data_IF_427129137630
#
_entry.id   IF_427129137630
#
_cell.length_a   1.000
_cell.length_b   1.000
_cell.length_c   1.000
_cell.angle_alpha   90.00
_cell.angle_beta   90.00
_cell.angle_gamma   90.00
#
_symmetry.space_group_name_H-M   'P 1'
#
loop_
_entity.id
_entity.type
_entity.pdbx_description
1 polymer ?
#
# COMPACT_ATOMS: atom_id res chain seq x y z
N UNK A 1 -46.64 -3.16 7.50
CA UNK A 1 -46.75 -3.61 6.32
C UNK A 1 -45.42 -2.21 5.59
N UNK A 2 -44.85 -2.93 4.48
CA UNK A 2 -44.45 -1.84 3.85
C UNK A 2 -45.18 -2.15 2.15
N UNK A 3 -45.50 -0.69 1.94
CA UNK A 3 -46.11 -0.53 0.66
C UNK A 3 -45.21 -0.80 -0.45
N UNK A 4 -45.93 -2.06 -1.37
CA UNK A 4 -44.66 -2.12 -2.47
C UNK A 4 -44.75 -0.16 -3.48
N UNK A 5 -43.84 0.12 -3.19
CA UNK A 5 -43.80 1.58 -4.33
C UNK A 5 -44.44 1.18 -5.53
N UNK A 6 -44.86 2.08 -6.50
CA UNK A 6 -45.04 1.93 -8.14
C UNK A 6 -43.69 1.87 -8.57
N UNK A 7 -43.99 0.86 -9.69
CA UNK A 7 -43.40 0.70 -10.66
C UNK A 7 -42.47 2.02 -11.78
N UNK A 8 -43.40 2.84 -11.46
CA UNK A 8 -42.57 4.79 -12.26
C UNK A 8 -42.24 4.86 -10.98
N UNK A 9 -42.25 4.89 -9.48
CA UNK A 9 -41.59 5.96 -8.61
C UNK A 9 -40.42 5.02 -8.89
N UNK A 10 -40.52 3.69 -8.92
CA UNK A 10 -39.10 2.87 -8.72
C UNK A 10 -38.43 3.30 -9.82
N UNK A 11 -38.42 3.03 -10.86
CA UNK A 11 -38.01 3.58 -12.02
C UNK A 11 -37.28 4.68 -12.30
N UNK A 12 -38.10 5.57 -11.96
CA UNK A 12 -37.36 7.20 -11.47
C UNK A 12 -36.57 7.47 -10.17
N UNK A 13 -36.55 7.00 -8.96
CA UNK A 13 -35.78 6.28 -8.03
C UNK A 13 -34.48 6.25 -8.70
N UNK A 14 -34.58 5.09 -9.29
CA UNK A 14 -33.32 4.66 -9.63
C UNK A 14 -32.49 4.90 -10.51
N UNK A 15 -33.26 6.34 -11.85
CA UNK A 15 -32.46 6.44 -12.76
C UNK A 15 -31.97 7.68 -11.99
N UNK A 16 -32.86 8.67 -10.93
CA UNK A 16 -32.21 9.13 -10.11
C UNK A 16 -31.24 9.28 -9.66
N UNK A 17 -31.13 7.81 -8.82
CA UNK A 17 -29.49 6.97 -8.48
C UNK A 17 -28.33 7.15 -9.47
N UNK A 18 -28.74 6.99 -10.35
CA UNK A 18 -27.49 6.92 -11.61
C UNK A 18 -27.03 7.59 -11.66
N UNK A 19 -28.09 8.57 -12.22
CA UNK A 19 -27.29 10.23 -12.10
C UNK A 19 -26.71 11.08 -11.15
N UNK A 20 -27.02 11.05 -9.64
CA UNK A 20 -26.62 11.17 -8.95
C UNK A 20 -24.83 10.49 -8.91
N UNK A 21 -24.74 8.88 -8.93
CA UNK A 21 -23.74 8.50 -9.28
C UNK A 21 -22.54 8.65 -10.70
N UNK A 22 -23.14 9.31 -11.40
CA UNK A 22 -22.88 9.52 -12.55
C UNK A 22 -21.43 10.59 -12.83
N UNK A 23 -22.63 11.76 -12.05
CA UNK A 23 -22.33 13.37 -11.46
C UNK A 23 -20.96 13.01 -10.12
N UNK A 24 -20.90 11.68 -9.49
CA UNK A 24 -19.94 11.82 -8.80
C UNK A 24 -18.92 11.19 -9.23
N UNK A 25 -18.83 10.13 -10.33
CA UNK A 25 -18.13 9.72 -10.70
C UNK A 25 -17.09 11.01 -11.67
N UNK A 26 -18.19 11.62 -12.42
CA UNK A 26 -17.41 13.05 -13.21
C UNK A 26 -16.65 13.77 -12.21
N UNK A 27 -17.15 13.99 -11.04
CA UNK A 27 -16.12 14.70 -9.89
C UNK A 27 -14.61 14.21 -9.37
N UNK A 28 -14.87 13.26 -9.37
CA UNK A 28 -13.42 12.41 -8.69
C UNK A 28 -12.91 12.18 -10.11
N UNK A 29 -12.83 11.58 -11.22
CA UNK A 29 -12.11 11.74 -12.33
C UNK A 29 -11.66 12.97 -12.78
N UNK A 30 -12.19 14.50 -11.89
CA UNK A 30 -11.60 15.67 -12.48
C UNK A 30 -10.75 16.03 -11.82
N UNK A 31 -11.27 15.71 -9.97
CA UNK A 31 -10.28 15.44 -8.91
C UNK A 31 -8.65 14.75 -9.31
N UNK A 32 -9.17 13.86 -9.22
CA UNK A 32 -7.92 13.04 -10.14
C UNK A 32 -6.94 13.74 -11.33
N UNK A 33 -7.60 13.61 -11.82
CA UNK A 33 -7.21 14.71 -13.44
C UNK A 33 -6.10 16.15 -12.43
N UNK A 34 -6.65 16.60 -12.02
CA UNK A 34 -6.22 18.05 -11.12
C UNK A 34 -5.13 17.28 -10.59
N UNK A 35 -5.31 16.22 -9.52
CA UNK A 35 -4.38 15.94 -8.94
C UNK A 35 -2.55 15.34 -9.70
N UNK A 36 -3.12 14.60 -10.76
CA UNK A 36 -2.11 14.19 -12.04
C UNK A 36 -1.31 15.23 -12.13
N UNK A 37 -1.88 16.44 -12.52
CA UNK A 37 -0.99 17.45 -12.92
C UNK A 37 0.36 17.74 -11.42
N UNK A 38 -0.03 17.89 -10.43
CA UNK A 38 1.19 18.38 -9.46
C UNK A 38 2.08 17.52 -9.81
N UNK A 39 2.17 16.29 -9.63
CA UNK A 39 3.82 15.50 -9.41
C UNK A 39 4.37 15.55 -10.85
N UNK A 40 4.41 16.71 -11.83
CA UNK A 40 5.24 16.72 -13.07
C UNK A 40 6.41 17.37 -12.89
N UNK A 41 6.91 17.99 -11.67
CA UNK A 41 8.29 18.87 -11.50
C UNK A 41 9.39 18.27 -10.75
N UNK A 42 9.15 17.12 -10.56
CA UNK A 42 10.61 16.11 -10.37
C UNK A 42 11.00 14.49 -10.50
N UNK A 43 10.72 14.47 -11.69
CA UNK A 43 11.58 13.46 -12.18
C UNK A 43 12.14 13.12 -13.46
N UNK A 44 13.32 12.50 -13.61
CA UNK A 44 14.53 12.44 -15.09
C UNK A 44 13.90 11.98 -15.74
N UNK A 45 13.82 12.82 -16.68
CA UNK A 45 13.52 11.81 -18.55
C UNK A 45 13.53 10.75 -18.58
N UNK A 46 12.30 10.09 -18.45
CA UNK A 46 12.02 8.83 -18.82
C UNK A 46 11.16 9.12 -20.09
N UNK A 47 11.63 8.67 -21.08
CA UNK A 47 11.02 8.38 -22.15
C UNK A 47 9.51 8.91 -22.46
N UNK A 48 9.20 10.05 -22.94
CA UNK A 48 8.03 11.04 -22.69
C UNK A 48 6.75 9.58 -23.60
N UNK A 49 6.02 8.61 -23.26
CA UNK A 49 4.88 8.45 -23.97
C UNK A 49 3.90 9.76 -23.68
N UNK A 50 3.65 10.07 -25.18
CA UNK A 50 2.48 10.93 -25.85
C UNK A 50 1.65 11.03 -24.87
N UNK A 51 1.44 11.69 -24.14
CA UNK A 51 -0.10 11.67 -22.99
C UNK A 51 -1.02 12.21 -23.95
N UNK A 52 -1.71 10.99 -23.82
CA UNK A 52 -3.11 11.39 -24.89
C UNK A 52 -4.12 11.62 -23.80
N UNK A 53 -4.23 13.21 -24.19
CA UNK A 53 -5.28 14.02 -23.58
C UNK A 53 -6.73 12.99 -23.48
N UNK A 54 -6.66 11.39 -22.47
CA UNK A 54 -7.86 11.01 -22.32
C UNK A 54 -8.72 11.41 -21.54
N UNK A 55 -10.04 11.59 -21.99
CA UNK A 55 -11.34 12.03 -20.99
C UNK A 55 -11.10 11.83 -19.59
N UNK A 56 -11.69 12.32 -18.47
CA UNK A 56 -11.10 11.70 -17.17
C UNK A 56 -11.96 10.54 -17.28
N UNK A 57 -11.58 9.38 -16.71
CA UNK A 57 -12.44 8.18 -16.43
C UNK A 57 -12.28 7.85 -15.04
N UNK A 58 -13.85 7.55 -14.60
CA UNK A 58 -14.34 7.26 -13.44
C UNK A 58 -14.95 6.03 -13.65
N UNK A 59 -15.19 5.27 -12.85
CA UNK A 59 -16.25 4.04 -12.42
C UNK A 59 -17.45 4.43 -12.05
N UNK A 60 -18.66 4.52 -12.73
CA UNK A 60 -19.91 4.56 -12.39
C UNK A 60 -20.40 3.83 -10.97
N UNK A 61 -19.87 2.40 -11.63
CA UNK A 61 -20.89 1.97 -9.87
C UNK A 61 -19.89 2.12 -8.58
N UNK A 62 -18.86 2.49 -8.19
CA UNK A 62 -17.82 3.09 -7.29
C UNK A 62 -16.59 3.74 -8.35
N UNK A 63 -17.22 5.14 -7.45
CA UNK A 63 -16.51 6.36 -8.50
C UNK A 63 -15.29 6.95 -7.59
N UNK A 64 -15.43 6.11 -6.31
CA UNK A 64 -13.94 6.41 -5.29
C UNK A 64 -12.76 5.64 -5.95
N UNK A 65 -13.21 4.45 -6.75
CA UNK A 65 -12.28 3.34 -7.35
C UNK A 65 -11.31 3.82 -7.92
N UNK A 66 -10.39 3.27 -8.33
CA UNK A 66 -8.95 3.80 -10.01
C UNK A 66 -8.66 2.96 -10.30
N UNK A 67 -8.27 2.86 -11.37
CA UNK A 67 -7.54 2.29 -12.89
C UNK A 67 -6.34 2.02 -12.37
N UNK A 68 -6.28 0.93 -11.74
CA UNK A 68 -4.44 0.95 -11.52
C UNK A 68 -3.89 -0.05 -12.67
N UNK A 69 -2.51 -0.03 -13.08
CA UNK A 69 -1.79 -0.96 -13.15
C UNK A 69 -1.41 -2.19 -12.80
N UNK A 70 -1.82 -3.26 -13.65
CA UNK A 70 -1.18 -4.45 -12.97
C UNK A 70 0.32 -4.89 -13.24
N UNK A 71 0.90 -5.98 -13.25
CA UNK A 71 1.90 -6.52 -13.47
C UNK A 71 2.35 -7.01 -14.69
N UNK A 72 1.14 -7.87 -15.34
CA UNK A 72 0.57 -8.60 -16.37
C UNK A 72 0.43 -7.33 -17.59
N UNK A 73 0.76 -6.15 -17.13
CA UNK A 73 0.08 -5.16 -18.44
C UNK A 73 -1.18 -4.52 -18.59
N UNK A 74 -2.13 -5.30 -17.53
CA UNK A 74 -3.62 -5.42 -17.43
C UNK A 74 -3.94 -3.97 -16.53
N UNK A 75 -5.20 -3.84 -16.38
CA UNK A 75 -6.00 -2.66 -15.55
C UNK A 75 -6.73 -3.62 -14.47
N UNK A 76 -6.49 -2.82 -13.44
CA UNK A 76 -7.78 -3.47 -12.34
C UNK A 76 -8.55 -2.11 -11.58
N UNK A 77 -10.06 -2.14 -11.77
CA UNK A 77 -10.78 -1.06 -11.07
C UNK A 77 -10.38 -1.49 -9.19
N UNK A 78 -9.71 -0.64 -8.75
CA UNK A 78 -9.73 -1.16 -7.37
C UNK A 78 -9.28 0.25 -6.33
N UNK A 79 -8.67 -0.51 -5.30
CA UNK A 79 -7.58 0.78 -4.38
C UNK A 79 -6.51 -0.05 -4.01
N UNK A 80 -5.64 0.90 -3.75
CA UNK A 80 -4.03 0.78 -3.18
C UNK A 80 -4.32 0.20 -1.53
N UNK A 81 -4.51 -1.10 -1.49
CA UNK A 81 -4.07 -1.36 0.06
C UNK A 81 -2.39 -1.77 0.70
N UNK A 82 -2.33 -1.09 1.81
CA UNK A 82 -1.32 -0.67 2.65
C UNK A 82 -1.36 -1.87 4.01
N UNK A 83 -0.58 -2.66 4.11
CA UNK A 83 -0.36 -2.93 5.35
C UNK A 83 0.84 -2.67 6.07
N UNK A 84 0.83 -2.43 7.30
CA UNK A 84 2.29 -2.34 8.26
C UNK A 84 2.38 -4.00 9.11
N UNK A 85 3.22 -4.66 9.16
CA UNK A 85 2.90 -6.06 9.44
C UNK A 85 4.40 -6.40 10.39
N UNK A 86 4.67 -6.90 11.47
CA UNK A 86 6.08 -7.28 12.52
C UNK A 86 6.50 -8.34 11.75
N UNK A 87 7.31 -8.89 11.96
CA UNK A 87 8.18 -10.62 11.58
C UNK A 87 7.74 -11.08 12.60
N UNK A 88 6.84 -11.06 13.19
CA UNK A 88 6.19 -12.28 14.04
C UNK A 88 4.38 -12.37 13.51
N UNK A 89 4.36 -11.70 12.02
CA UNK A 89 2.62 -11.52 11.19
C UNK A 89 1.98 -10.53 11.65
N UNK A 90 2.00 -10.02 12.62
CA UNK A 90 0.97 -9.26 13.30
C UNK A 90 0.90 -7.88 12.58
N UNK A 91 -0.55 -7.99 12.16
CA UNK A 91 -0.25 -6.19 11.67
C UNK A 91 -1.20 -5.26 12.22
N UNK A 92 0.19 -4.37 12.28
CA UNK A 92 -0.02 -3.24 13.39
C UNK A 92 -1.09 -1.59 12.37
N UNK A 93 -0.70 -1.72 11.49
CA UNK A 93 -1.72 -0.66 10.47
C UNK A 93 -2.04 -1.09 9.38
N UNK A 94 -2.86 -0.49 8.77
CA UNK A 94 -3.54 -1.02 7.24
C UNK A 94 -3.84 0.19 7.01
N UNK A 95 -3.90 1.17 5.83
CA UNK A 95 -4.38 2.44 5.09
C UNK A 95 -4.83 1.54 3.41
N UNK A 96 -6.16 2.24 3.04
CA UNK A 96 -6.23 2.10 1.61
C UNK A 96 -6.36 3.62 1.29
N UNK A 97 -5.75 3.54 -0.35
CA UNK A 97 -5.87 4.58 -0.69
C UNK A 97 -5.80 4.86 -2.03
N UNK A 98 -6.32 5.89 -2.89
CA UNK A 98 -6.43 6.24 -4.12
C UNK A 98 -5.24 5.96 -5.40
N UNK A 99 -4.53 6.32 -4.58
CA UNK A 99 -2.96 6.21 -5.35
C UNK A 99 -2.99 5.14 -5.78
N UNK A 100 -2.27 5.13 -7.26
CA UNK A 100 -1.77 3.88 -8.00
C UNK A 100 -0.58 4.02 -7.53
N UNK A 101 0.52 4.32 -6.56
CA UNK A 101 1.77 3.92 -6.22
C UNK A 101 1.69 4.27 -4.96
N UNK A 102 3.03 3.93 -4.27
CA UNK A 102 3.03 3.54 -3.06
C UNK A 102 4.36 4.91 -2.02
N UNK A 103 4.38 5.38 -2.69
CA UNK A 103 5.66 6.15 -2.58
C UNK A 103 4.98 7.44 -1.24
N UNK A 104 3.73 7.48 -1.92
CA UNK A 104 3.52 8.91 -0.36
C UNK A 104 2.88 7.85 0.37
N UNK A 105 2.94 6.31 0.21
CA UNK A 105 2.10 5.42 1.69
C UNK A 105 3.21 4.88 2.38
N UNK A 106 4.24 5.69 2.07
CA UNK A 106 5.48 4.93 3.45
C UNK A 106 5.62 6.13 4.41
N UNK A 107 5.19 7.38 4.65
CA UNK A 107 5.11 8.51 5.94
C UNK A 107 4.12 7.84 6.81
N UNK A 108 2.74 7.77 6.43
CA UNK A 108 1.40 8.19 6.69
C UNK A 108 1.65 6.23 7.56
N UNK A 109 2.31 5.30 6.71
CA UNK A 109 2.16 3.76 7.32
C UNK A 109 3.50 3.48 8.62
N UNK A 110 4.22 4.57 8.42
CA UNK A 110 5.32 4.13 9.61
C UNK A 110 5.01 4.91 10.75
N UNK A 111 4.36 6.33 10.56
CA UNK A 111 3.49 6.89 11.61
C UNK A 111 2.36 6.05 12.12
N UNK A 112 1.52 5.37 10.99
CA UNK A 112 0.35 4.50 11.87
C UNK A 112 1.09 3.66 13.18
N UNK A 113 2.55 2.56 12.35
CA UNK A 113 2.86 1.68 12.70
C UNK A 113 3.79 1.99 14.28
N UNK A 114 4.61 2.99 14.32
CA UNK A 114 4.58 3.85 15.75
C UNK A 114 3.36 4.34 16.42
N UNK A 115 2.62 4.88 15.93
CA UNK A 115 1.28 5.07 17.12
C UNK A 115 0.75 3.49 17.49
N UNK A 116 0.77 2.42 16.74
CA UNK A 116 0.29 1.34 17.04
C UNK A 116 1.25 0.82 17.83
N UNK A 117 2.06 0.87 17.93
CA UNK A 117 3.63 0.25 19.19
C UNK A 117 2.95 1.43 20.37
N UNK A 118 2.79 2.64 20.51
CA UNK A 118 2.60 3.37 21.16
C UNK A 118 1.49 2.91 22.03
N UNK A 119 0.68 2.39 21.59
CA UNK A 119 -1.38 2.09 22.58
C UNK A 119 -1.39 0.58 22.50
N UNK A 120 -0.25 -0.02 22.34
CA UNK A 120 -0.02 -1.48 22.94
C UNK A 120 1.19 -1.48 24.40
N UNK A 121 2.00 0.13 24.40
CA UNK A 121 2.59 0.27 25.57
C UNK A 121 4.05 0.05 24.88
N UNK A 122 4.33 -0.74 23.59
CA UNK A 122 5.71 -0.55 23.27
C UNK A 122 6.54 0.38 22.48
N UNK A 123 6.09 1.90 23.22
CA UNK A 123 7.05 2.83 22.27
C UNK A 123 8.65 2.90 22.19
N UNK A 124 8.41 3.33 21.24
CA UNK A 124 10.20 3.23 20.92
C UNK A 124 10.72 1.70 20.26
N UNK A 125 9.67 0.63 20.83
CA UNK A 125 10.67 -0.62 19.91
C UNK A 125 9.97 -0.94 18.73
N UNK A 126 9.70 -0.33 17.81
CA UNK A 126 9.90 0.08 15.90
C UNK A 126 11.64 -0.32 15.90
N UNK A 127 11.97 -1.64 15.51
CA UNK A 127 12.85 -2.37 14.83
C UNK A 127 13.51 -1.36 13.19
N UNK A 128 14.31 -1.92 12.31
CA UNK A 128 14.28 -1.69 11.22
C UNK A 128 13.05 -2.04 10.41
N UNK A 129 12.53 -0.60 9.53
CA UNK A 129 11.23 -0.88 8.99
C UNK A 129 11.70 -1.32 7.14
N UNK A 130 10.68 -2.45 6.78
CA UNK A 130 11.76 -2.81 5.34
C UNK A 130 10.58 -2.64 4.78
N UNK A 131 10.76 -2.27 3.64
CA UNK A 131 9.59 -1.55 2.35
C UNK A 131 10.36 -1.89 1.05
N UNK A 132 9.29 -2.19 0.02
CA UNK A 132 9.91 -2.45 -0.94
C UNK A 132 10.08 -1.25 -2.41
N UNK A 133 10.17 -1.61 -3.39
CA UNK A 133 10.62 -0.52 -4.38
C UNK A 133 9.83 0.29 -4.96
N UNK A 134 8.76 0.28 -4.53
CA UNK A 134 7.24 1.28 -4.61
C UNK A 134 7.76 2.61 -3.81
N UNK A 135 8.18 2.24 -2.77
CA UNK A 135 8.20 3.26 -1.70
C UNK A 135 9.63 4.05 -1.86
N UNK A 136 10.56 3.58 -3.02
CA UNK A 136 11.76 4.22 -2.81
C UNK A 136 11.57 5.86 -3.73
N UNK A 137 11.45 6.57 -2.46
CA UNK A 137 12.07 7.94 -2.92
C UNK A 137 13.11 8.78 -1.90
N UNK A 138 13.60 9.65 -2.38
CA UNK A 138 14.60 10.50 -1.75
C UNK A 138 13.77 10.97 -0.25
N UNK A 139 12.80 11.64 -0.31
CA UNK A 139 11.97 12.05 0.74
C UNK A 139 11.82 11.09 1.92
N UNK A 140 11.42 9.82 0.91
CA UNK A 140 11.10 8.23 2.59
C UNK A 140 12.76 7.71 2.60
N UNK A 141 13.97 8.29 2.28
CA UNK A 141 15.11 7.42 2.63
C UNK A 141 15.39 8.50 3.56
N UNK A 142 15.02 9.99 3.74
CA UNK A 142 15.53 10.68 4.58
C UNK A 142 14.83 10.81 6.02
N UNK A 143 13.45 10.84 5.39
CA UNK A 143 12.16 11.14 6.82
C UNK A 143 12.95 10.80 7.88
N UNK A 144 12.67 11.67 9.10
CA UNK A 144 12.60 11.39 10.39
C UNK A 144 12.04 9.74 10.95
N UNK A 145 12.27 9.17 12.07
CA UNK A 145 11.81 8.03 12.80
C UNK A 145 12.39 7.00 12.38
N UNK A 146 12.14 5.82 12.57
CA UNK A 146 12.32 4.65 12.94
C UNK A 146 13.75 4.14 11.68
N UNK A 147 14.12 3.01 12.25
CA UNK A 147 15.47 2.89 10.91
C UNK A 147 14.88 2.21 9.95
N UNK A 148 15.20 1.87 8.66
CA UNK A 148 14.79 1.35 7.54
C UNK A 148 15.73 1.03 6.51
N UNK A 149 15.03 -0.17 5.47
CA UNK A 149 15.86 -0.53 4.28
C UNK A 149 14.70 -0.42 3.31
N UNK A 150 14.45 0.70 2.46
CA UNK A 150 13.90 0.83 1.18
C UNK A 150 14.50 -0.26 0.04
N UNK A 151 13.69 -0.83 -0.65
CA UNK A 151 14.63 -1.32 -2.23
C UNK A 151 14.93 -0.24 -2.52
N UNK A 152 15.98 -0.16 -3.50
CA UNK A 152 16.66 0.43 -4.61
C UNK A 152 15.81 -0.03 -6.14
N UNK A 153 15.38 -1.66 -6.06
CA UNK A 153 14.92 -2.09 -7.18
C UNK A 153 14.27 -3.67 -7.25
N UNK A 154 13.86 -4.21 -7.63
CA UNK A 154 13.36 -5.45 -7.58
C UNK A 154 14.46 -6.66 -6.94
N UNK A 155 13.71 -7.28 -6.27
CA UNK A 155 14.26 -8.69 -5.13
C UNK A 155 15.48 -9.48 -6.37
N UNK A 156 15.70 -9.59 -7.63
CA UNK A 156 16.82 -10.36 -8.24
C UNK A 156 17.77 -9.29 -8.89
N UNK A 157 17.57 -8.06 -8.73
CA UNK A 157 18.23 -6.92 -9.07
C UNK A 157 19.37 -7.40 -7.84
N UNK A 158 18.64 -6.52 -6.44
CA UNK A 158 19.43 -6.33 -5.04
C UNK A 158 19.69 -8.13 -4.77
N UNK A 159 19.35 -9.12 -5.30
CA UNK A 159 19.94 -10.31 -5.07
C UNK A 159 21.56 -10.27 -5.81
N UNK A 160 20.99 -10.01 -6.98
CA UNK A 160 22.54 -10.15 -8.01
C UNK A 160 23.40 -9.16 -7.34
N UNK A 161 23.07 -7.78 -7.16
CA UNK A 161 24.14 -6.82 -6.77
C UNK A 161 24.94 -7.05 -5.83
N UNK A 162 23.79 -8.03 -4.54
CA UNK A 162 24.46 -7.94 -3.31
C UNK A 162 25.48 -8.83 -3.70
N UNK A 163 25.35 -10.19 -4.44
CA UNK A 163 26.06 -11.15 -4.61
C UNK A 163 27.57 -10.81 -5.51
N UNK A 164 27.22 -10.16 -6.84
CA UNK A 164 28.55 -9.93 -7.33
C UNK A 164 28.90 -8.42 -7.14
N UNK A 165 28.43 -7.20 -6.17
CA UNK A 165 29.19 -6.09 -5.81
C UNK A 165 28.65 -6.21 -4.60
N UNK A 166 29.68 -6.63 -3.37
CA UNK A 166 28.96 -7.40 -2.06
C UNK A 166 29.86 -5.21 -1.30
N UNK A 167 29.04 -5.04 -0.16
CA UNK A 167 29.44 -3.71 0.18
C UNK A 167 30.83 -4.33 1.42
N UNK A 168 30.98 -3.67 2.11
CA UNK A 168 31.56 -4.01 3.61
C UNK A 168 31.86 -2.87 4.44
N UNK A 169 32.13 -2.79 5.51
CA UNK A 169 32.27 -1.76 6.34
C UNK A 169 31.41 -0.20 5.94
N UNK A 170 31.38 0.92 6.49
CA UNK A 170 30.18 2.16 6.92
C UNK A 170 30.64 2.54 4.67
N UNK A 171 29.17 3.38 4.69
CA UNK A 171 29.43 3.98 3.29
C UNK A 171 30.12 5.43 3.36
N UNK A 172 30.80 5.67 2.37
CA UNK A 172 31.74 6.72 1.88
C UNK A 172 30.81 7.80 2.79
N UNK A 173 31.28 8.71 3.46
CA UNK A 173 30.85 10.56 4.22
C UNK A 173 29.67 10.90 3.65
N UNK A 174 30.58 11.43 2.47
CA UNK A 174 29.77 11.94 1.35
C UNK A 174 28.61 11.11 0.35
N UNK A 175 28.50 10.05 0.56
CA UNK A 175 27.43 9.31 -0.10
C UNK A 175 26.27 9.62 -0.04
N UNK A 176 25.15 10.19 -1.09
CA UNK A 176 23.85 10.55 -1.03
C UNK A 176 23.20 9.42 -0.35
N UNK A 177 21.82 10.05 0.44
CA UNK A 177 21.33 8.91 0.81
C UNK A 177 20.56 8.10 0.33
N UNK A 178 20.44 7.94 -1.06
CA UNK A 178 20.08 6.73 -2.05
C UNK A 178 21.75 5.78 -2.34
N UNK A 179 22.77 6.06 -2.07
CA UNK A 179 23.77 5.47 -2.19
C UNK A 179 24.21 4.70 -1.13
N UNK A 180 23.86 5.61 -0.02
CA UNK A 180 24.20 5.13 1.51
C UNK A 180 22.92 3.70 1.84
N UNK A 181 21.72 3.83 0.90
CA UNK A 181 20.62 2.91 1.38
C UNK A 181 21.22 1.88 0.33
N UNK A 182 21.75 2.07 -0.76
CA UNK A 182 21.99 1.20 -1.78
C UNK A 182 23.47 0.39 -1.35
N UNK A 183 24.26 1.21 -0.70
CA UNK A 183 25.31 0.58 -0.11
C UNK A 183 24.98 -0.97 1.18
N UNK A 184 24.21 -0.12 2.37
CA UNK A 184 23.26 -1.24 2.66
C UNK A 184 22.87 -2.35 2.58
N UNK A 185 22.06 -2.50 1.93
CA UNK A 185 21.14 -3.79 1.17
C UNK A 185 22.25 -4.31 1.01
N UNK A 186 23.60 -3.75 0.40
CA UNK A 186 24.60 -4.89 -0.12
C UNK A 186 25.47 -5.39 0.50
N UNK A 187 25.12 -5.01 1.88
CA UNK A 187 26.24 -5.65 2.92
C UNK A 187 25.55 -7.08 3.29
N UNK A 188 26.35 -8.03 3.63
CA UNK A 188 25.30 -9.36 3.92
C UNK A 188 24.38 -9.10 4.99
N UNK A 189 24.76 -8.44 6.32
CA UNK A 189 23.88 -8.08 7.29
C UNK A 189 22.25 -7.55 7.09
N UNK A 190 22.46 -6.13 5.78
CA UNK A 190 21.40 -5.59 5.50
C UNK A 190 20.81 -6.12 4.21
N UNK A 191 21.43 -7.06 3.60
CA UNK A 191 20.56 -8.08 2.33
C UNK A 191 19.72 -9.13 3.64
N UNK A 192 20.70 -9.93 4.42
CA UNK A 192 19.98 -10.80 5.16
C UNK A 192 18.52 -10.12 6.08
N UNK A 193 18.62 -9.04 6.43
CA UNK A 193 17.55 -8.25 7.19
C UNK A 193 16.93 -8.24 6.11
N UNK A 194 17.23 -7.57 4.75
CA UNK A 194 15.79 -7.02 3.92
C UNK A 194 15.34 -8.52 3.37
N UNK A 195 15.86 -10.25 3.08
CA UNK A 195 15.00 -10.74 2.58
C UNK A 195 13.81 -11.47 3.54
N UNK A 196 13.87 -10.89 4.63
CA UNK A 196 12.88 -11.00 5.71
C UNK A 196 11.19 -10.37 5.27
N UNK A 197 11.54 -9.88 4.86
CA UNK A 197 10.46 -8.28 3.97
C UNK A 197 9.45 -9.60 2.89
N UNK A 198 9.57 -10.16 2.06
CA UNK A 198 9.13 -11.15 1.69
C UNK A 198 7.97 -12.36 2.50
N UNK A 199 8.81 -13.01 3.17
CA UNK A 199 8.82 -13.87 4.11
C UNK A 199 7.27 -13.58 4.65
N UNK A 200 7.71 -12.37 5.44
CA UNK A 200 7.01 -11.58 6.61
C UNK A 200 5.74 -11.23 5.62
N UNK A 201 5.65 -10.38 5.00
CA UNK A 201 4.20 -9.88 4.41
C UNK A 201 3.58 -10.60 3.47
N UNK A 202 4.53 -11.24 2.47
CA UNK A 202 3.53 -12.03 1.90
C UNK A 202 2.49 -12.99 2.37
N UNK A 203 3.40 -13.83 3.52
CA UNK A 203 2.32 -14.89 4.50
C UNK A 203 0.82 -14.06 5.11
N UNK A 204 1.29 -12.74 5.19
CA UNK A 204 -0.18 -11.44 5.81
C UNK A 204 -1.08 -11.69 4.95
N UNK A 205 -0.52 -11.34 3.74
CA UNK A 205 -1.07 -11.23 2.51
C UNK A 205 -1.98 -12.32 2.22
N UNK A 206 -1.59 -13.57 2.09
CA UNK A 206 -1.96 -14.69 1.90
C UNK A 206 -3.28 -15.08 2.94
N UNK A 207 -2.69 -15.05 3.73
CA UNK A 207 -3.68 -15.07 5.60
C UNK A 207 -5.36 -13.90 4.94
N UNK A 208 -5.14 -13.08 4.41
CA UNK A 208 -6.16 -12.06 4.31
C UNK A 208 -6.86 -12.62 3.05
N UNK A 209 -6.45 -13.03 1.82
CA UNK A 209 -6.75 -13.32 1.03
C UNK A 209 -7.84 -14.83 0.89
N UNK A 210 -7.13 -15.72 1.85
CA UNK A 210 -7.04 -17.09 1.97
C UNK A 210 -8.27 -17.19 3.00
N UNK A 211 -7.72 -17.08 4.61
CA UNK A 211 -8.50 -17.40 5.59
C UNK A 211 -9.36 -16.09 5.39
N UNK A 212 -9.65 -14.64 5.35
CA UNK A 212 -10.36 -13.95 5.43
C UNK A 212 -11.21 -13.91 4.30
N UNK A 213 -11.08 -14.42 2.98
CA UNK A 213 -11.57 -14.46 1.72
C UNK A 213 -11.73 -12.96 1.01
N UNK A 214 -10.84 -12.27 1.82
CA UNK A 214 -10.09 -10.81 1.27
C UNK A 214 -9.53 -10.23 -0.14
N UNK A 215 -10.29 -11.11 -1.08
CA UNK A 215 -9.80 -11.19 -2.51
C UNK A 215 -9.88 -9.80 -3.25
N UNK A 216 -11.43 -9.49 -3.12
CA UNK A 216 -12.43 -7.94 -3.48
C UNK A 216 -13.15 -7.28 -2.28
N UNK A 217 -12.66 -6.32 -2.03
CA UNK A 217 -13.60 -5.73 -1.64
C UNK A 217 -15.37 -5.76 -1.70
N UNK A 218 -16.05 -6.50 -0.86
CA UNK A 218 -17.91 -6.59 -1.00
C UNK A 218 -18.40 -5.13 -1.00
N UNK A 219 -18.21 -4.30 -0.43
CA UNK A 219 -18.63 -2.86 0.12
C UNK A 219 -17.67 -2.00 -1.08
N UNK A 220 -18.42 -0.85 -1.48
CA UNK A 220 -17.95 0.21 -2.72
C UNK A 220 -17.75 1.76 -1.93
N UNK A 221 -17.25 2.55 -2.36
CA UNK A 221 -16.11 3.46 -1.57
C UNK A 221 -15.52 3.30 -0.47
N UNK A 222 -14.29 4.37 -0.64
CA UNK A 222 -13.25 4.26 0.07
C UNK A 222 -13.16 4.00 1.44
N UNK A 223 -14.20 4.62 1.90
CA UNK A 223 -14.26 4.22 4.11
C UNK A 223 -14.64 2.99 4.13
N UNK A 224 -16.10 2.73 3.65
CA UNK A 224 -16.23 1.32 3.60
C UNK A 224 -15.64 -0.09 3.36
N UNK A 225 -14.51 0.27 2.34
CA UNK A 225 -13.62 -0.88 1.79
C UNK A 225 -12.59 -1.19 2.46
N UNK A 226 -12.19 0.36 3.27
CA UNK A 226 -11.42 0.39 4.33
C UNK A 226 -11.62 -0.28 5.87
N UNK A 227 -12.99 -0.09 6.25
CA UNK A 227 -13.74 -1.16 7.10
C UNK A 227 -13.85 -2.46 6.69
N UNK A 228 -13.74 -3.11 5.41
CA UNK A 228 -13.29 -4.34 5.40
C UNK A 228 -12.31 -4.29 5.47
N UNK A 229 -11.04 -3.92 4.81
CA UNK A 229 -9.89 -4.03 5.36
C UNK A 229 -9.96 -4.45 6.78
N UNK A 230 -9.52 -3.64 7.59
CA UNK A 230 -9.69 -3.18 9.14
C UNK A 230 -10.14 -4.33 9.55
N UNK A 231 -11.37 -4.92 9.40
CA UNK A 231 -12.22 -5.80 10.02
C UNK A 231 -11.37 -7.33 9.90
N UNK A 232 -10.42 -7.69 8.26
CA UNK A 232 -10.05 -8.59 8.12
C UNK A 232 -8.96 -8.62 8.43
N UNK A 233 -7.96 -7.67 8.96
CA UNK A 233 -6.53 -7.52 9.70
C UNK A 233 -6.93 -8.08 11.18
N UNK A 234 -8.22 -7.34 11.48
CA UNK A 234 -8.10 -7.87 12.88
C UNK A 234 -8.58 -9.08 13.58
N UNK A 235 -9.54 -9.51 12.22
CA UNK A 235 -9.87 -11.19 12.31
C UNK A 235 -8.12 -12.09 12.20
N UNK A 236 -7.60 -11.51 11.31
CA UNK A 236 -6.21 -12.02 11.13
C UNK A 236 -5.46 -11.93 12.72
N UNK A 237 -5.67 -10.88 13.22
CA UNK A 237 -4.19 -10.62 14.85
C UNK A 237 -5.06 -11.41 15.90
N UNK A 238 -6.20 -11.39 15.78
CA UNK A 238 -7.24 -12.61 17.10
C UNK A 238 -6.72 -14.15 16.74
N UNK A 239 -6.66 -14.67 15.09
CA UNK A 239 -6.51 -15.79 14.76
C UNK A 239 -4.97 -16.23 15.12
N UNK A 240 -3.94 -15.21 15.75
CA UNK A 240 -2.77 -15.14 15.72
C UNK A 240 -2.96 -15.25 17.03
N UNK A 241 -3.17 -14.74 18.10
CA UNK A 241 -3.23 -14.21 19.21
C UNK A 241 -3.97 -15.86 19.84
N UNK A 242 -4.71 -15.94 19.42
CA UNK A 242 -5.42 -17.21 20.06
C UNK A 242 -4.56 -18.83 19.71
N UNK A 243 -4.18 -18.74 18.62
CA UNK A 243 -3.07 -19.45 18.40
C UNK A 243 -1.85 -19.65 19.32
N UNK A 244 -1.13 -18.23 19.72
CA UNK A 244 -0.20 -17.99 20.18
C UNK A 244 -0.47 -18.57 21.88
N UNK A 245 -1.74 -18.29 22.47
CA UNK A 245 -2.67 -18.74 23.99
C UNK A 245 -2.72 -20.25 23.96
N UNK A 246 -3.27 -20.92 22.72
CA UNK A 246 -3.55 -22.14 22.91
C UNK A 246 -2.62 -23.00 22.46
N UNK A 247 -0.96 -22.22 22.04
CA UNK A 247 0.12 -22.93 21.58
C UNK A 247 1.50 -22.12 22.12
N UNK A 248 1.49 -21.62 23.25
CA UNK A 248 2.57 -20.99 23.81
C UNK A 248 3.34 -21.26 23.17
N UNK A 249 5.26 -20.61 22.83
CA UNK A 249 6.40 -21.09 22.53
C UNK A 249 6.99 -21.68 23.44
N UNK A 250 7.18 -23.22 23.77
CA UNK A 250 8.00 -23.68 25.09
C UNK A 250 9.66 -22.76 24.99
#
# INVERSE_FOLDING_TARGET
RLEAADPKTRAHETASRQIRLAQKALQAARAAAAAGTVDREGGAARKRRRATTAAPEANITDPESRKMATRNGGFVQGFNAQIAVTDDHLILATKLTQDGNDYHCFEPMMNAAVTATQHIGRAGELGTVLADAGYWSEPNLTLPGPDRLIAPGNHRDITRDARNRPAHGPPPPDASPADKMRHRIRTPEGHTTYKRRSATVETVIAHLKDQTGLRRFSRRGLAAAASELNLAATVVNLLKLRNHTLHPAT
#
